data_IF_117515190242
#
_entry.id   IF_117515190242
#
_cell.length_a   1.000
_cell.length_b   1.000
_cell.length_c   1.000
_cell.angle_alpha   90.00
_cell.angle_beta   90.00
_cell.angle_gamma   90.00
#
_symmetry.space_group_name_H-M   'P 1'
#
loop_
_entity.id
_entity.type
_entity.pdbx_description
1 polymer ?
#
# COMPACT_ATOMS: atom_id res chain seq x y z
N UNK A 1 -22.31 -8.94 -2.55
CA UNK A 1 -21.53 -9.50 -1.57
C UNK A 1 -20.47 -7.63 -0.92
N UNK A 2 -20.03 -7.84 -0.40
CA UNK A 2 -19.18 -6.74 0.19
C UNK A 2 -17.82 -7.32 0.34
N UNK A 3 -16.49 -6.85 -0.07
CA UNK A 3 -15.18 -7.35 -0.41
C UNK A 3 -14.68 -7.39 1.02
N UNK A 4 -14.23 -8.35 1.36
CA UNK A 4 -13.85 -8.44 2.95
C UNK A 4 -12.34 -6.98 3.26
N UNK A 5 -12.31 -6.59 4.14
CA UNK A 5 -11.09 -5.67 4.19
C UNK A 5 -9.66 -5.98 4.31
N UNK A 6 -9.88 -7.41 4.62
CA UNK A 6 -8.87 -7.69 4.40
C UNK A 6 -8.00 -7.89 3.06
N UNK A 7 -8.74 -8.37 2.08
CA UNK A 7 -8.71 -8.46 0.59
C UNK A 7 -8.08 -7.10 0.23
N UNK A 8 -8.57 -6.05 0.43
CA UNK A 8 -8.10 -4.44 0.55
C UNK A 8 -6.83 -4.51 0.87
N UNK A 9 -6.88 -4.94 2.19
CA UNK A 9 -5.40 -4.82 2.57
C UNK A 9 -4.48 -5.41 2.05
N UNK A 10 -4.01 -6.28 1.22
CA UNK A 10 -3.61 -7.23 0.71
C UNK A 10 -3.09 -6.58 -0.74
N UNK A 11 -4.35 -6.22 -1.57
CA UNK A 11 -4.05 -5.02 -2.72
C UNK A 11 -3.14 -3.90 -2.52
N UNK A 12 -3.72 -3.22 -1.19
CA UNK A 12 -2.72 -1.80 -0.69
C UNK A 12 -1.20 -2.32 -0.38
N UNK A 13 -1.12 -3.92 -0.02
CA UNK A 13 0.24 -3.55 0.57
C UNK A 13 1.02 -4.54 -0.79
N UNK A 14 0.83 -5.01 -1.72
CA UNK A 14 1.51 -5.42 -3.04
C UNK A 14 1.41 -3.85 -3.91
N UNK A 15 0.49 -3.29 -4.36
CA UNK A 15 0.45 -1.79 -4.49
C UNK A 15 1.37 -1.10 -4.04
N UNK A 16 1.65 -0.26 -2.78
CA UNK A 16 2.61 0.23 -2.15
C UNK A 16 3.91 -0.62 -2.27
N UNK A 17 3.47 -1.96 -1.75
CA UNK A 17 5.41 -2.77 -1.74
C UNK A 17 6.01 -2.37 -3.13
N UNK A 18 5.02 -2.27 -4.36
CA UNK A 18 5.83 -2.26 -5.53
C UNK A 18 6.59 -1.24 -6.01
N UNK A 19 5.88 -0.08 -5.13
CA UNK A 19 6.57 1.79 -5.10
C UNK A 19 8.37 1.33 -4.78
N UNK A 20 8.57 0.36 -4.12
CA UNK A 20 9.71 0.06 -3.10
C UNK A 20 10.86 -1.01 -4.24
N UNK A 21 10.28 -1.54 -4.81
CA UNK A 21 11.00 -2.54 -5.92
C UNK A 21 11.20 -1.50 -7.46
N UNK A 22 10.40 -0.40 -7.32
CA UNK A 22 10.65 0.11 -9.02
C UNK A 22 11.58 1.29 -8.19
N UNK A 23 11.83 1.22 -7.05
CA UNK A 23 13.10 2.06 -6.84
C UNK A 23 14.39 1.89 -6.12
N UNK A 24 13.79 0.34 -6.84
CA UNK A 24 15.54 -0.13 -6.67
C UNK A 24 15.90 -0.07 -5.13
N UNK A 25 15.20 -0.62 -4.25
CA UNK A 25 15.57 -0.34 -2.58
C UNK A 25 14.29 -1.92 -2.29
N UNK A 26 14.36 -2.67 -2.13
CA UNK A 26 14.08 -3.81 -2.16
C UNK A 26 13.11 -3.53 -0.29
N UNK A 27 12.48 -3.84 0.12
CA UNK A 27 12.09 -3.02 1.51
C UNK A 27 11.02 -4.14 2.24
N UNK A 28 10.19 -4.58 2.77
CA UNK A 28 9.24 -5.16 3.93
C UNK A 28 8.48 -4.05 4.53
N UNK A 29 7.05 -4.82 4.08
CA UNK A 29 5.97 -3.97 5.02
C UNK A 29 6.58 -4.09 6.58
N UNK A 30 6.53 -3.07 7.27
CA UNK A 30 6.68 -2.84 8.65
C UNK A 30 5.22 -2.39 9.56
N UNK A 31 4.52 -1.48 9.11
CA UNK A 31 3.51 -1.18 9.24
C UNK A 31 2.85 -0.94 7.83
N UNK A 32 1.12 -1.45 8.37
CA UNK A 32 -0.13 -0.57 7.00
C UNK A 32 -1.17 -0.21 8.21
N UNK A 33 -1.64 0.75 7.94
CA UNK A 33 -2.65 1.50 8.60
C UNK A 33 -4.13 1.68 7.59
N UNK A 34 -4.59 1.19 7.92
CA UNK A 34 -6.07 1.31 6.84
C UNK A 34 -7.27 2.20 7.19
N UNK A 35 -7.85 3.11 6.65
CA UNK A 35 -9.03 3.83 6.84
C UNK A 35 -9.89 3.27 5.89
N UNK A 36 -10.87 3.03 6.49
CA UNK A 36 -11.95 2.15 5.42
C UNK A 36 -12.99 2.95 5.76
N UNK A 37 -13.65 3.84 4.35
CA UNK A 37 -14.18 4.93 4.37
C UNK A 37 -15.99 4.28 3.90
N UNK A 38 -16.07 4.10 2.87
CA UNK A 38 -17.13 3.27 1.79
C UNK A 38 -17.16 1.97 1.39
N UNK A 39 -18.30 0.86 1.82
CA UNK A 39 -18.49 -0.45 1.28
C UNK A 39 -17.90 -0.49 -0.10
N UNK A 40 -17.04 -1.38 -0.36
CA UNK A 40 -16.47 -1.95 -1.62
C UNK A 40 -17.39 -2.97 -1.90
N UNK A 41 -18.04 -3.28 -3.38
CA UNK A 41 -19.10 -4.36 -3.54
C UNK A 41 -18.62 -5.19 -4.50
N UNK A 42 -18.46 -6.55 -4.15
CA UNK A 42 -17.95 -7.62 -5.34
C UNK A 42 -18.13 -7.21 -6.76
N UNK A 43 -17.19 -8.05 -7.66
CA UNK A 43 -17.58 -7.44 -8.91
C UNK A 43 -17.36 -5.92 -9.53
N UNK A 44 -17.22 -5.19 -8.29
CA UNK A 44 -16.85 -4.08 -9.09
C UNK A 44 -15.62 -3.01 -9.15
N UNK A 45 -15.29 -2.95 -10.44
CA UNK A 45 -14.18 -1.98 -11.12
C UNK A 45 -13.99 -1.19 -9.50
N UNK A 46 -12.45 -1.27 -9.31
CA UNK A 46 -11.73 -0.08 -8.78
C UNK A 46 -10.76 0.10 -8.72
N UNK A 47 -10.04 1.59 -8.74
CA UNK A 47 -8.05 1.80 -8.94
C UNK A 47 -7.63 1.90 -7.55
N UNK A 48 -6.32 1.67 -7.53
CA UNK A 48 -5.85 1.76 -6.11
C UNK A 48 -4.71 2.80 -6.74
N UNK A 49 -4.19 3.75 -5.78
CA UNK A 49 -3.51 4.71 -6.59
C UNK A 49 -2.59 4.59 -4.65
N UNK A 50 -1.01 4.40 -5.55
CA UNK A 50 0.17 4.93 -4.71
C UNK A 50 1.56 5.95 -5.08
N UNK A 51 1.62 6.62 -3.45
CA UNK A 51 2.41 7.70 -3.20
C UNK A 51 3.63 7.83 -2.28
N UNK A 52 4.72 7.90 -3.46
CA UNK A 52 5.94 7.99 -2.24
C UNK A 52 5.96 9.20 -1.31
N UNK A 53 5.62 9.06 0.08
CA UNK A 53 5.62 10.45 0.49
C UNK A 53 6.92 10.58 0.96
N UNK A 54 7.98 9.87 1.53
CA UNK A 54 9.36 10.50 1.66
C UNK A 54 10.17 8.44 1.84
N UNK A 55 11.99 8.83 1.72
CA UNK A 55 12.33 7.69 2.55
C UNK A 55 13.38 8.83 3.78
N UNK A 56 13.43 8.23 4.69
CA UNK A 56 14.22 8.33 5.25
C UNK A 56 15.46 6.71 6.03
N UNK A 57 16.17 7.26 5.28
CA UNK A 57 17.05 6.34 5.55
C UNK A 57 17.01 4.86 5.13
N UNK A 58 16.36 3.91 6.23
CA UNK A 58 16.26 2.43 5.40
C UNK A 58 14.42 2.68 5.69
N UNK A 59 13.66 3.50 6.04
CA UNK A 59 12.49 4.01 5.97
C UNK A 59 11.65 4.66 5.02
N UNK A 60 11.11 4.10 4.03
CA UNK A 60 10.08 4.17 3.18
C UNK A 60 8.47 4.47 3.54
N UNK A 61 8.04 5.61 3.27
CA UNK A 61 6.62 5.80 4.24
C UNK A 61 5.84 6.16 2.26
N UNK A 62 4.89 5.68 2.57
CA UNK A 62 3.63 5.34 1.03
C UNK A 62 2.79 5.70 1.89
N UNK A 63 1.79 6.43 1.11
CA UNK A 63 0.35 6.65 1.02
C UNK A 63 -0.62 5.67 0.01
N UNK A 64 -1.47 4.90 0.18
CA UNK A 64 -2.24 4.55 -0.82
C UNK A 64 -3.99 5.14 -0.46
N UNK A 65 -4.50 4.96 -1.50
CA UNK A 65 -6.17 5.31 -1.74
C UNK A 65 -6.60 4.48 -3.12
N UNK A 66 -7.84 3.58 -2.39
CA UNK A 66 -8.70 3.21 -3.68
C UNK A 66 -10.05 3.85 -4.02
N UNK A 67 -10.44 3.80 -5.05
CA UNK A 67 -11.69 4.74 -5.73
C UNK A 67 -12.08 4.29 -7.24
N UNK A 68 -12.94 4.74 -7.55
CA UNK A 68 -13.79 3.66 -8.42
C UNK A 68 -13.88 5.18 -9.31
N UNK A 69 -14.14 4.69 -11.14
CA UNK A 69 -14.01 5.25 -12.14
C UNK A 69 -14.76 7.12 -11.78
N UNK A 70 -15.54 6.93 -10.93
CA UNK A 70 -16.55 8.56 -10.52
C UNK A 70 -15.28 9.13 -9.17
N UNK A 71 -14.27 8.61 -8.98
CA UNK A 71 -13.62 8.66 -7.64
C UNK A 71 -14.14 9.04 -6.43
N UNK A 72 -15.12 8.22 -6.24
CA UNK A 72 -15.99 8.08 -5.13
C UNK A 72 -14.35 7.36 -4.31
N UNK A 73 -14.30 7.17 -3.03
CA UNK A 73 -13.25 7.02 -2.34
C UNK A 73 -13.62 5.70 -1.18
N UNK A 74 -13.11 4.83 -1.23
CA UNK A 74 -13.25 3.13 -0.16
C UNK A 74 -12.62 2.90 0.61
N UNK A 75 -11.43 3.49 0.44
CA UNK A 75 -10.52 2.81 1.62
C UNK A 75 -9.07 4.21 1.32
N UNK A 76 -8.29 4.56 2.31
CA UNK A 76 -7.11 5.33 2.74
C UNK A 76 -6.07 4.10 3.36
N UNK A 77 -5.06 4.41 3.07
CA UNK A 77 -3.63 3.69 3.50
C UNK A 77 -2.42 4.50 3.67
N UNK A 78 -1.68 4.13 4.88
CA UNK A 78 -0.27 4.68 5.12
C UNK A 78 0.03 3.70 5.28
N UNK A 79 1.19 3.62 4.72
CA UNK A 79 2.03 2.29 4.88
C UNK A 79 3.65 2.64 5.44
N UNK A 80 4.58 1.60 6.30
CA UNK A 80 5.93 1.98 6.06
C UNK A 80 6.70 1.09 5.75
N UNK A 81 7.27 0.71 4.86
CA UNK A 81 8.38 -0.09 4.62
C UNK A 81 9.77 -0.09 4.81
N UNK A 82 10.64 -1.15 5.05
CA UNK A 82 11.50 -1.55 6.08
C UNK A 82 12.98 -1.65 4.71
N UNK A 83 13.76 -1.61 4.75
CA UNK A 83 14.58 -2.04 3.93
C UNK A 83 15.96 -2.65 4.63
N UNK A 84 15.89 -3.91 4.12
CA UNK A 84 17.11 -4.69 5.13
C UNK A 84 18.13 -4.16 5.48
N UNK A 85 18.47 -4.16 6.23
CA UNK A 85 20.60 -4.32 6.36
C UNK A 85 21.69 -4.96 5.49
N UNK A 86 22.17 -4.53 4.74
CA UNK A 86 23.36 -5.17 4.09
C UNK A 86 23.82 -6.28 4.86
N UNK A 87 23.66 -7.73 4.49
CA UNK A 87 24.35 -8.14 5.24
C UNK A 87 25.94 -8.22 5.04
N UNK A 88 26.64 -8.45 6.00
CA UNK A 88 27.99 -8.24 6.25
C UNK A 88 28.67 -9.60 5.89
N UNK A 89 28.79 -10.26 4.63
CA UNK A 89 29.19 -11.43 4.41
C UNK A 89 30.42 -11.87 5.52
N UNK A 90 30.44 -12.72 6.50
CA UNK A 90 31.38 -12.87 7.27
C UNK A 90 32.40 -13.77 6.47
#
# INVERSE_FOLDING_TARGET
>A
GIVHGGAIAAVFDECMGAITLNNNQPAYTASLKIDYISPLTVEAIFYVESHLLKTEKRKTFITGQTFDENQKLFAKSEGLYITPKPQVES
#
